data_IF_793108802721
#
_entry.id   IF_793108802721
#
_cell.length_a   1.000
_cell.length_b   1.000
_cell.length_c   1.000
_cell.angle_alpha   90.00
_cell.angle_beta   90.00
_cell.angle_gamma   90.00
#
_symmetry.space_group_name_H-M   'P 1'
#
loop_
_entity.id
_entity.type
_entity.pdbx_description
1 polymer ?
#
# COMPACT_ATOMS: atom_id res chain seq x y z
N UNK A 1 17.89 -28.07 -11.95
CA UNK A 1 18.11 -27.81 -10.33
C UNK A 1 16.42 -27.80 -10.64
N UNK A 2 16.30 -29.54 -10.22
CA UNK A 2 14.67 -30.14 -9.49
C UNK A 2 14.63 -29.58 -8.19
N UNK A 3 13.18 -28.87 -7.69
CA UNK A 3 13.17 -28.60 -6.73
C UNK A 3 11.17 -29.42 -7.02
N UNK A 4 11.24 -30.40 -6.80
CA UNK A 4 9.95 -31.06 -6.65
C UNK A 4 9.04 -30.59 -5.72
N UNK A 5 7.47 -30.57 -6.50
CA UNK A 5 6.52 -30.43 -5.74
C UNK A 5 6.42 -31.43 -4.89
N UNK A 6 5.98 -31.40 -3.44
CA UNK A 6 5.61 -32.05 -2.20
C UNK A 6 4.49 -31.42 -2.06
N UNK A 7 3.36 -32.23 -2.01
CA UNK A 7 1.99 -31.80 -1.66
C UNK A 7 1.37 -30.98 -0.42
N UNK A 8 0.76 -30.28 -0.07
CA UNK A 8 0.26 -30.09 0.96
C UNK A 8 -0.97 -30.50 0.71
N UNK A 9 -1.27 -32.30 1.05
CA UNK A 9 -2.81 -32.30 1.99
C UNK A 9 -3.21 -31.91 3.40
N UNK A 10 -3.80 -30.93 3.11
CA UNK A 10 -4.27 -30.25 4.36
C UNK A 10 -5.58 -31.16 4.69
N UNK A 11 -5.72 -32.37 5.29
CA UNK A 11 -6.82 -33.16 5.64
C UNK A 11 -7.33 -31.93 6.78
N UNK A 12 -8.80 -31.68 6.59
CA UNK A 12 -9.43 -31.31 7.63
C UNK A 12 -10.23 -32.41 8.28
N UNK A 13 -9.92 -32.68 9.45
CA UNK A 13 -10.91 -33.76 10.50
C UNK A 13 -11.60 -32.77 11.29
N UNK A 14 -12.94 -32.70 11.43
CA UNK A 14 -13.52 -32.15 12.41
C UNK A 14 -13.21 -32.83 14.20
N UNK A 15 -12.66 -32.66 14.85
CA UNK A 15 -12.62 -33.01 16.32
C UNK A 15 -14.36 -32.89 16.86
N UNK A 16 -15.00 -33.63 16.51
CA UNK A 16 -16.75 -33.93 17.69
C UNK A 16 -16.36 -35.37 18.20
N UNK A 17 -16.01 -35.41 19.38
CA UNK A 17 -16.21 -36.31 20.09
C UNK A 17 -17.76 -36.50 20.57
N UNK A 18 -18.87 -37.64 20.56
CA UNK A 18 -20.14 -37.43 21.65
C UNK A 18 -19.60 -38.09 23.06
N UNK A 19 -19.53 -37.47 23.65
CA UNK A 19 -19.96 -37.60 25.02
C UNK A 19 -21.59 -38.07 25.60
N UNK A 20 -21.56 -39.54 25.64
CA UNK A 20 -22.09 -39.96 26.54
C UNK A 20 -23.90 -39.45 26.94
N UNK A 21 -24.32 -40.03 26.51
CA UNK A 21 -25.86 -40.06 27.15
C UNK A 21 -26.21 -40.47 28.41
N UNK A 22 -26.43 -39.29 29.27
CA UNK A 22 -26.74 -39.82 30.83
C UNK A 22 -28.13 -39.42 30.88
N UNK A 23 -28.67 -41.11 30.75
CA UNK A 23 -29.77 -41.30 31.21
C UNK A 23 -30.15 -40.60 32.30
N UNK A 24 -31.08 -39.93 32.74
CA UNK A 24 -32.45 -39.75 34.14
C UNK A 24 -33.40 -39.39 33.32
N UNK A 25 -34.33 -40.35 33.21
CA UNK A 25 -35.87 -40.58 33.47
C UNK A 25 -36.17 -40.99 34.89
N UNK A 26 -36.17 -40.72 35.70
CA UNK A 26 -36.91 -40.87 37.19
C UNK A 26 -38.60 -40.83 37.59
N UNK A 27 -38.47 -41.09 36.35
CA UNK A 27 -40.35 -41.69 36.39
C UNK A 27 -41.16 -42.00 37.69
N UNK A 28 -42.51 -41.76 38.28
CA UNK A 28 -42.80 -41.76 39.24
C UNK A 28 -42.88 -43.12 39.75
N UNK A 29 -42.85 -43.18 41.01
CA UNK A 29 -43.33 -43.86 42.21
C UNK A 29 -44.83 -45.14 41.71
N UNK A 30 -44.56 -46.63 41.45
CA UNK A 30 -45.40 -47.36 42.06
C UNK A 30 -45.63 -47.59 43.05
N UNK A 31 -45.79 -46.61 44.16
CA UNK A 31 -46.68 -47.54 45.44
C UNK A 31 -47.82 -48.62 45.45
N UNK A 32 -47.97 -49.60 45.34
CA UNK A 32 -48.69 -50.55 45.70
C UNK A 32 -49.78 -50.30 46.49
N UNK A 33 -51.16 -49.94 46.43
CA UNK A 33 -52.43 -50.74 47.09
C UNK A 33 -52.15 -52.02 47.78
N UNK A 34 -52.00 -51.39 49.48
CA UNK A 34 -52.98 -53.20 50.09
C UNK A 34 -55.03 -52.80 49.94
N UNK A 35 -55.11 -53.91 49.12
CA UNK A 35 -56.13 -54.66 49.40
C UNK A 35 -57.03 -54.43 50.39
N UNK A 36 -58.67 -53.72 49.97
CA UNK A 36 -59.62 -53.84 51.40
C UNK A 36 -59.81 -55.19 51.56
N UNK A 37 -60.07 -56.25 52.48
CA UNK A 37 -61.01 -56.77 53.40
C UNK A 37 -60.61 -57.45 54.20
N UNK A 38 -61.19 -57.70 55.71
CA UNK A 38 -63.25 -57.78 55.88
C UNK A 38 -62.99 -57.67 57.27
N UNK A 39 -63.58 -56.64 58.05
CA UNK A 39 -64.44 -56.96 59.22
C UNK A 39 -63.70 -58.20 60.66
N UNK A 40 -63.82 -57.24 61.61
CA UNK A 40 -64.58 -57.88 62.87
C UNK A 40 -64.84 -56.85 63.49
N UNK A 41 -66.28 -56.84 63.59
CA UNK A 41 -66.79 -55.57 64.55
C UNK A 41 -65.97 -55.88 66.04
N UNK A 42 -65.74 -54.67 66.83
CA UNK A 42 -65.43 -54.79 68.67
C UNK A 42 -66.06 -53.68 68.61
N UNK A 43 -66.96 -53.47 69.47
CA UNK A 43 -67.42 -51.89 70.32
C UNK A 43 -66.63 -51.33 70.92
N UNK A 44 -66.38 -49.83 70.79
CA UNK A 44 -66.00 -49.16 71.59
C UNK A 44 -66.82 -48.10 71.89
N UNK A 45 -67.56 -48.05 73.24
CA UNK A 45 -68.55 -46.93 73.03
C UNK A 45 -68.19 -45.45 73.64
N UNK A 46 -69.31 -44.87 73.17
CA UNK A 46 -69.41 -43.25 72.90
C UNK A 46 -68.53 -42.32 74.52
N UNK A 47 -67.38 -43.21 75.01
CA UNK A 47 -66.72 -42.72 76.18
C UNK A 47 -64.80 -41.95 75.46
N UNK A 48 -64.89 -42.59 74.32
CA UNK A 48 -63.22 -41.80 73.61
C UNK A 48 -63.79 -40.31 72.85
N UNK A 49 -64.97 -40.09 72.48
CA UNK A 49 -65.43 -38.45 71.87
C UNK A 49 -65.14 -37.26 72.65
N UNK A 50 -64.82 -38.00 74.27
CA UNK A 50 -64.60 -36.82 75.14
C UNK A 50 -63.54 -36.77 76.11
N UNK A 51 -62.76 -37.17 75.48
CA UNK A 51 -61.30 -37.00 76.30
C UNK A 51 -60.36 -36.03 75.88
N UNK A 52 -60.25 -35.34 76.92
CA UNK A 52 -59.40 -33.72 76.92
C UNK A 52 -57.91 -34.06 75.80
N UNK A 53 -57.21 -35.25 76.40
CA UNK A 53 -56.09 -35.53 76.23
C UNK A 53 -56.14 -36.03 74.34
N UNK A 54 -57.04 -36.79 73.70
CA UNK A 54 -57.42 -36.89 72.25
C UNK A 54 -57.34 -36.11 71.15
N UNK A 55 -58.14 -34.89 72.13
CA UNK A 55 -58.86 -33.33 71.19
C UNK A 55 -57.32 -32.91 71.26
N UNK A 56 -56.58 -32.90 72.22
CA UNK A 56 -55.48 -32.32 72.49
C UNK A 56 -54.13 -32.56 71.49
N UNK A 57 -54.15 -33.66 71.84
CA UNK A 57 -52.93 -34.64 70.11
C UNK A 57 -53.71 -34.51 68.96
N UNK A 58 -55.08 -34.50 68.89
CA UNK A 58 -55.66 -34.18 67.32
C UNK A 58 -55.31 -32.73 66.84
N UNK A 59 -55.36 -31.81 67.94
CA UNK A 59 -55.43 -30.74 67.56
C UNK A 59 -53.85 -30.09 67.30
N UNK A 60 -52.89 -30.53 67.92
CA UNK A 60 -51.13 -30.97 67.42
C UNK A 60 -51.12 -31.83 66.35
N UNK A 61 -51.84 -32.40 66.27
CA UNK A 61 -51.08 -33.53 64.73
C UNK A 61 -51.74 -32.40 63.61
N UNK A 62 -53.18 -31.92 63.46
CA UNK A 62 -53.62 -31.03 63.07
C UNK A 62 -52.38 -29.57 62.59
N UNK A 63 -52.27 -29.25 63.76
CA UNK A 63 -51.03 -27.89 63.75
C UNK A 63 -49.62 -28.53 62.96
N UNK A 64 -49.45 -30.15 63.08
CA UNK A 64 -48.02 -30.37 62.42
C UNK A 64 -48.30 -30.78 61.41
N UNK A 65 -49.42 -31.11 60.96
CA UNK A 65 -49.88 -31.06 58.95
C UNK A 65 -50.33 -29.89 58.69
N UNK A 66 -50.60 -29.02 58.82
CA UNK A 66 -50.52 -27.58 58.94
C UNK A 66 -49.13 -27.01 58.47
N UNK A 67 -48.63 -26.96 59.17
CA UNK A 67 -46.84 -26.60 59.75
C UNK A 67 -46.16 -28.03 57.98
N UNK A 68 -46.01 -28.79 58.22
CA UNK A 68 -45.55 -29.09 57.03
C UNK A 68 -46.24 -29.66 55.76
N UNK A 69 -47.41 -28.84 55.69
CA UNK A 69 -48.13 -28.33 54.47
C UNK A 69 -47.63 -27.27 53.92
N UNK A 70 -47.43 -26.42 55.03
CA UNK A 70 -47.26 -24.70 54.37
C UNK A 70 -45.10 -24.87 54.53
N UNK A 71 -44.75 -25.57 54.78
CA UNK A 71 -43.39 -26.09 54.50
C UNK A 71 -42.75 -26.70 53.18
N UNK A 72 -43.74 -27.48 52.95
CA UNK A 72 -43.63 -28.33 51.62
C UNK A 72 -44.55 -27.32 50.77
N UNK A 73 -45.31 -26.40 50.60
CA UNK A 73 -45.62 -24.96 49.96
C UNK A 73 -44.50 -24.19 49.33
N UNK A 74 -43.78 -23.85 50.44
CA UNK A 74 -42.67 -23.16 50.18
C UNK A 74 -41.78 -23.73 50.01
N UNK A 75 -41.31 -25.01 50.19
CA UNK A 75 -40.35 -25.47 49.17
C UNK A 75 -40.47 -26.10 47.93
N UNK A 76 -41.51 -26.41 46.92
CA UNK A 76 -41.90 -26.22 46.02
C UNK A 76 -41.92 -25.16 45.31
N UNK A 77 -42.27 -23.72 46.12
CA UNK A 77 -42.13 -22.59 45.73
C UNK A 77 -40.68 -22.12 45.44
N UNK A 78 -40.35 -22.48 46.18
CA UNK A 78 -38.52 -21.88 45.97
C UNK A 78 -37.79 -22.98 45.23
N UNK A 79 -38.23 -24.02 45.05
CA UNK A 79 -37.07 -25.05 43.71
C UNK A 79 -37.89 -24.47 42.22
N UNK A 80 -39.40 -23.87 42.24
CA UNK A 80 -40.07 -23.16 40.96
C UNK A 80 -38.99 -22.56 40.63
N UNK A 81 -39.00 -21.42 41.26
CA UNK A 81 -38.32 -20.14 41.60
C UNK A 81 -37.06 -19.65 41.13
N UNK A 82 -36.34 -21.26 41.82
CA UNK A 82 -35.18 -21.47 41.29
C UNK A 82 -34.68 -21.95 39.86
N UNK A 83 -35.96 -22.91 39.16
CA UNK A 83 -35.64 -23.16 38.59
C UNK A 83 -35.72 -22.50 37.18
N UNK A 84 -37.11 -21.54 37.45
CA UNK A 84 -37.24 -20.51 36.54
C UNK A 84 -36.39 -19.32 36.65
N UNK A 85 -34.91 -19.09 37.71
CA UNK A 85 -33.75 -18.53 37.48
C UNK A 85 -32.80 -18.68 36.70
N UNK A 86 -33.00 -20.44 36.94
CA UNK A 86 -31.72 -20.73 36.23
C UNK A 86 -31.86 -21.16 34.70
N UNK A 87 -33.56 -21.08 34.28
CA UNK A 87 -33.49 -20.88 33.25
C UNK A 87 -33.53 -19.88 32.01
N UNK A 88 -33.87 -18.57 33.07
CA UNK A 88 -33.54 -17.15 32.55
C UNK A 88 -32.31 -16.81 32.38
N UNK A 89 -31.27 -17.46 33.06
CA UNK A 89 -30.05 -17.22 33.37
C UNK A 89 -29.39 -18.26 31.75
N UNK A 90 -30.16 -19.36 31.65
CA UNK A 90 -29.47 -19.61 30.40
C UNK A 90 -29.82 -19.33 29.22
N UNK A 91 -31.30 -18.76 29.03
CA UNK A 91 -31.65 -18.36 27.93
C UNK A 91 -30.71 -16.61 27.81
N UNK A 92 -30.72 -16.03 28.75
CA UNK A 92 -29.82 -14.80 28.45
C UNK A 92 -28.22 -14.76 28.05
N UNK A 93 -27.40 -16.24 28.35
CA UNK A 93 -26.41 -16.37 27.95
C UNK A 93 -27.06 -17.00 26.33
N UNK A 94 -27.83 -17.80 26.12
CA UNK A 94 -28.21 -18.31 24.78
C UNK A 94 -28.37 -17.20 24.00
N UNK A 95 -28.98 -16.02 24.47
CA UNK A 95 -29.10 -14.83 23.55
C UNK A 95 -27.87 -14.10 23.23
N UNK A 96 -27.03 -13.94 24.63
CA UNK A 96 -26.12 -13.53 24.47
C UNK A 96 -24.81 -14.10 23.08
N UNK A 97 -24.49 -15.47 23.41
CA UNK A 97 -23.66 -16.41 22.58
C UNK A 97 -24.24 -16.16 21.21
N UNK A 98 -25.94 -16.35 20.70
CA UNK A 98 -26.12 -16.11 19.72
C UNK A 98 -26.19 -14.50 18.86
N UNK A 99 -26.02 -13.34 19.64
CA UNK A 99 -25.61 -12.15 19.56
C UNK A 99 -24.22 -12.02 19.14
N UNK A 100 -23.75 -12.51 19.65
CA UNK A 100 -21.77 -12.46 19.52
C UNK A 100 -21.66 -13.50 18.47
N UNK A 101 -22.14 -14.24 18.05
CA UNK A 101 -21.78 -15.21 16.93
C UNK A 101 -21.91 -14.81 16.00
N UNK A 102 -23.48 -14.19 15.69
CA UNK A 102 -23.95 -13.29 14.87
C UNK A 102 -23.15 -11.68 14.54
N UNK A 103 -22.81 -11.46 15.25
CA UNK A 103 -21.68 -10.35 15.21
C UNK A 103 -20.11 -10.47 14.91
N UNK A 104 -19.76 -11.76 14.84
CA UNK A 104 -18.49 -12.56 14.34
C UNK A 104 -18.59 -12.82 13.15
N UNK A 105 -20.08 -13.06 13.10
CA UNK A 105 -20.14 -13.70 11.39
C UNK A 105 -20.45 -12.48 10.62
N UNK A 106 -20.70 -11.71 10.84
CA UNK A 106 -20.85 -9.97 9.79
C UNK A 106 -19.30 -9.65 9.86
N UNK A 107 -18.83 -9.63 10.86
CA UNK A 107 -17.43 -9.12 10.40
C UNK A 107 -16.84 -9.98 9.51
N UNK A 108 -16.73 -11.63 9.98
CA UNK A 108 -15.61 -12.38 8.52
C UNK A 108 -16.78 -11.96 6.96
N UNK A 109 -17.81 -11.72 7.21
CA UNK A 109 -18.61 -11.65 5.95
C UNK A 109 -17.75 -10.81 5.57
N UNK A 110 -17.71 -9.12 6.32
CA UNK A 110 -17.14 -8.04 5.78
C UNK A 110 -15.25 -8.52 5.15
N UNK A 111 -14.95 -8.80 6.03
CA UNK A 111 -13.52 -9.32 5.86
C UNK A 111 -13.06 -9.84 4.60
N UNK A 112 -14.17 -11.14 4.33
CA UNK A 112 -14.06 -11.91 3.24
C UNK A 112 -14.33 -10.90 1.46
N UNK A 113 -15.45 -9.88 2.10
CA UNK A 113 -15.55 -9.05 1.25
C UNK A 113 -15.00 -8.25 1.00
N UNK A 114 -13.77 -7.75 1.67
CA UNK A 114 -12.60 -6.96 1.38
C UNK A 114 -11.61 -7.73 0.73
N UNK A 115 -11.21 -8.79 1.12
CA UNK A 115 -10.14 -9.62 1.18
C UNK A 115 -10.29 -10.22 -0.31
N UNK A 116 -11.85 -10.45 -0.79
CA UNK A 116 -12.15 -10.82 -2.21
C UNK A 116 -11.72 -9.54 -3.36
N UNK A 117 -12.18 -8.46 -2.75
CA UNK A 117 -11.95 -7.31 -3.80
C UNK A 117 -10.51 -6.63 -3.80
N UNK A 118 -9.88 -7.13 -2.60
CA UNK A 118 -8.05 -7.10 -2.82
C UNK A 118 -7.82 -7.63 -3.85
N UNK A 119 -7.75 -9.10 -3.87
CA UNK A 119 -7.42 -10.33 -4.94
C UNK A 119 -7.73 -10.00 -5.94
N UNK A 120 -9.35 -9.51 -6.76
CA UNK A 120 -9.87 -8.87 -7.82
C UNK A 120 -8.48 -7.56 -8.26
N UNK A 121 -7.88 -6.73 -7.62
CA UNK A 121 -7.12 -6.00 -7.48
C UNK A 121 -5.79 -6.43 -8.07
N UNK A 122 -5.22 -7.00 -7.15
CA UNK A 122 -4.22 -8.42 -7.03
C UNK A 122 -4.10 -8.42 -8.75
N UNK A 123 -5.26 -9.30 -9.11
CA UNK A 123 -5.15 -10.02 -10.17
C UNK A 123 -4.87 -8.84 -11.55
N UNK A 124 -5.90 -7.74 -11.48
CA UNK A 124 -5.70 -6.55 -12.61
C UNK A 124 -4.51 -5.84 -12.45
N UNK A 125 -4.09 -5.90 -11.13
CA UNK A 125 -2.40 -5.13 -11.28
C UNK A 125 -1.28 -6.28 -11.81
N UNK A 126 -1.24 -7.53 -11.65
CA UNK A 126 -0.41 -8.75 -12.34
C UNK A 126 -0.62 -8.68 -13.32
N UNK A 127 -1.96 -9.01 -14.32
CA UNK A 127 -2.21 -8.54 -15.78
C UNK A 127 -1.31 -7.33 -16.05
N UNK A 128 -1.30 -6.20 -15.62
CA UNK A 128 -0.77 -4.83 -16.06
C UNK A 128 0.37 -5.12 -15.94
N UNK A 129 1.33 -5.49 -15.28
CA UNK A 129 2.65 -6.11 -14.80
C UNK A 129 3.19 -6.75 -16.24
N UNK A 130 1.94 -8.10 -16.12
CA UNK A 130 2.47 -8.63 -17.54
C UNK A 130 2.61 -7.56 -18.74
N UNK A 131 1.44 -6.97 -19.20
CA UNK A 131 1.36 -5.96 -20.62
C UNK A 131 2.58 -4.99 -20.70
N UNK A 132 3.03 -4.78 -19.22
CA UNK A 132 3.79 -3.45 -19.07
C UNK A 132 5.16 -4.23 -19.49
N UNK A 133 5.59 -5.55 -18.89
CA UNK A 133 6.69 -6.16 -18.75
C UNK A 133 7.23 -6.71 -20.42
N UNK A 134 5.70 -6.92 -21.13
CA UNK A 134 6.32 -7.27 -22.50
C UNK A 134 6.01 -6.20 -23.77
N UNK A 135 5.72 -4.55 -22.66
CA UNK A 135 6.18 -3.68 -23.91
C UNK A 135 7.45 -2.94 -23.39
N UNK A 136 8.13 -3.72 -22.08
CA UNK A 136 9.56 -3.10 -21.95
C UNK A 136 10.16 -4.02 -22.85
N UNK A 137 9.96 -5.50 -23.22
CA UNK A 137 10.87 -5.83 -24.03
C UNK A 137 10.78 -5.73 -24.88
N UNK A 138 9.40 -5.83 -25.84
CA UNK A 138 9.00 -5.11 -26.98
C UNK A 138 10.51 -3.97 -27.29
N UNK A 139 10.36 -2.97 -26.38
CA UNK A 139 11.15 -1.18 -26.39
C UNK A 139 12.77 -1.44 -26.62
N UNK A 140 13.16 -2.66 -25.37
CA UNK A 140 14.67 -2.98 -25.31
C UNK A 140 14.68 -3.74 -26.57
N UNK A 141 13.76 -4.36 -27.52
CA UNK A 141 14.10 -4.64 -28.70
C UNK A 141 15.11 -4.20 -29.57
N UNK A 142 13.61 -3.13 -29.62
CA UNK A 142 13.72 -1.67 -30.83
C UNK A 142 15.04 -0.67 -30.88
N UNK A 143 15.46 -1.00 -28.99
CA UNK A 143 16.28 -0.16 -28.81
C UNK A 143 17.66 -0.40 -29.64
N UNK A 144 17.82 -1.88 -29.33
CA UNK A 144 18.60 -2.98 -29.85
C UNK A 144 19.22 -2.76 -31.20
N UNK A 145 18.27 -2.99 -32.14
CA UNK A 145 17.53 -2.58 -33.30
C UNK A 145 18.40 -1.24 -33.80
N UNK A 146 17.80 -0.05 -33.41
CA UNK A 146 18.19 1.14 -33.58
C UNK A 146 19.59 1.54 -33.10
N UNK A 147 20.17 0.58 -32.63
CA UNK A 147 21.54 1.16 -31.98
C UNK A 147 22.71 -0.04 -33.28
N UNK A 148 21.95 -0.80 -33.85
CA UNK A 148 22.63 -1.43 -34.27
C UNK A 148 22.34 -0.58 -35.93
N UNK A 149 21.61 -0.15 -36.34
CA UNK A 149 21.00 0.74 -37.69
C UNK A 149 22.22 1.74 -37.61
N UNK A 150 21.99 2.40 -36.31
CA UNK A 150 22.81 3.80 -35.89
C UNK A 150 24.36 3.64 -36.39
N UNK A 151 24.69 2.25 -36.10
CA UNK A 151 26.03 1.78 -36.10
C UNK A 151 26.43 1.57 -37.21
N UNK A 152 25.82 0.93 -38.07
CA UNK A 152 26.06 1.26 -39.57
C UNK A 152 25.78 1.40 -40.49
N UNK A 153 25.08 2.91 -40.22
CA UNK A 153 24.83 3.93 -40.68
C UNK A 153 26.23 4.95 -40.71
N UNK A 154 26.49 5.16 -39.52
CA UNK A 154 27.77 5.52 -38.25
C UNK A 154 29.56 5.32 -39.44
N UNK A 155 29.35 3.76 -39.87
CA UNK A 155 30.23 2.93 -40.57
C UNK A 155 30.28 3.21 -41.94
N UNK A 156 29.28 3.15 -42.61
CA UNK A 156 29.09 3.42 -44.07
C UNK A 156 29.70 5.04 -44.01
N UNK A 157 29.06 5.86 -43.76
CA UNK A 157 29.40 7.21 -43.15
C UNK A 157 30.59 7.57 -42.96
N UNK A 158 31.48 7.11 -42.75
CA UNK A 158 33.06 6.94 -42.58
C UNK A 158 33.67 6.46 -43.50
N UNK A 159 33.02 5.06 -44.50
CA UNK A 159 33.79 4.85 -45.99
C UNK A 159 33.50 5.85 -46.83
N UNK A 160 32.49 6.67 -46.89
CA UNK A 160 31.70 7.42 -47.73
C UNK A 160 32.72 8.72 -47.50
N UNK A 161 32.92 9.29 -46.36
CA UNK A 161 33.79 10.28 -45.97
C UNK A 161 35.49 10.00 -46.76
N UNK A 162 35.34 8.60 -46.35
CA UNK A 162 37.20 8.26 -47.44
C UNK A 162 37.07 8.20 -47.72
N UNK A 163 36.50 7.54 -48.88
CA UNK A 163 36.30 7.43 -50.31
C UNK A 163 35.86 9.24 -51.06
N UNK A 164 35.24 9.92 -50.35
CA UNK A 164 35.05 11.64 -50.63
C UNK A 164 36.47 12.30 -50.62
N UNK A 165 37.01 11.82 -49.45
CA UNK A 165 38.44 12.37 -49.38
C UNK A 165 39.75 11.86 -50.51
N UNK A 166 39.40 10.73 -50.45
CA UNK A 166 40.23 9.74 -51.40
C UNK A 166 40.14 11.15 -53.17
N UNK A 167 38.71 11.01 -53.63
CA UNK A 167 38.29 11.76 -54.57
C UNK A 167 38.85 12.75 -54.79
N UNK A 168 38.68 13.95 -53.77
CA UNK A 168 39.53 14.78 -53.91
C UNK A 168 40.85 15.10 -53.55
N UNK A 169 41.73 14.24 -52.90
CA UNK A 169 43.15 13.99 -53.22
C UNK A 169 43.39 13.26 -54.90
N UNK A 170 42.61 12.45 -55.21
CA UNK A 170 43.05 11.98 -56.80
C UNK A 170 42.77 13.46 -57.62
N UNK A 171 41.55 14.25 -57.52
CA UNK A 171 41.43 15.20 -58.46
C UNK A 171 42.23 16.61 -58.05
N UNK A 172 42.78 16.68 -57.09
CA UNK A 172 43.75 17.61 -56.85
C UNK A 172 45.48 16.82 -56.85
N UNK A 173 45.66 16.37 -57.67
CA UNK A 173 46.44 14.95 -57.77
C UNK A 173 46.65 15.10 -59.35
N UNK A 174 45.52 15.34 -59.94
CA UNK A 174 45.39 15.27 -61.89
C UNK A 174 45.36 16.71 -61.89
N UNK A 175 44.88 17.95 -60.99
CA UNK A 175 44.83 19.04 -61.81
C UNK A 175 46.45 19.56 -61.08
N UNK A 176 47.04 19.22 -59.89
CA UNK A 176 48.89 19.62 -59.94
C UNK A 176 49.78 18.70 -60.92
N UNK A 177 49.32 17.26 -62.05
CA UNK A 177 49.82 16.94 -62.86
C UNK A 177 50.03 18.26 -63.81
N UNK A 178 49.55 19.18 -63.78
CA UNK A 178 49.74 20.66 -64.72
C UNK A 178 50.91 21.53 -64.12
N UNK A 179 51.13 21.13 -62.50
CA UNK A 179 52.43 22.11 -62.56
C UNK A 179 52.96 21.32 -61.56
N UNK A 180 53.95 20.78 -61.89
CA UNK A 180 55.06 19.87 -61.56
C UNK A 180 55.98 20.56 -60.23
N UNK A 181 55.91 19.86 -58.75
CA UNK A 181 57.09 19.90 -58.01
C UNK A 181 57.25 19.29 -57.33
N UNK A 182 58.49 18.53 -56.78
CA UNK A 182 57.99 17.15 -55.66
C UNK A 182 58.51 17.59 -54.66
N UNK A 183 58.10 17.59 -53.53
CA UNK A 183 58.26 18.56 -51.76
C UNK A 183 58.03 17.46 -50.69
N UNK A 184 59.00 17.14 -49.48
CA UNK A 184 59.17 16.04 -48.79
C UNK A 184 58.14 15.96 -47.55
N UNK A 185 58.08 15.21 -47.08
CA UNK A 185 57.54 15.13 -45.58
C UNK A 185 56.26 15.24 -44.88
N UNK A 186 55.57 14.16 -44.67
CA UNK A 186 54.52 14.00 -43.19
C UNK A 186 54.74 12.89 -42.50
N UNK A 187 55.38 13.45 -41.09
CA UNK A 187 55.53 12.43 -39.76
C UNK A 187 54.29 12.67 -39.40
N UNK A 188 54.07 11.03 -39.47
CA UNK A 188 52.57 10.86 -39.20
C UNK A 188 52.76 10.33 -37.51
N UNK A 189 52.45 10.97 -36.31
CA UNK A 189 53.02 10.45 -34.97
C UNK A 189 51.47 10.77 -34.30
N UNK A 190 50.71 10.29 -33.94
CA UNK A 190 49.20 10.85 -33.26
C UNK A 190 48.22 8.95 -33.02
N UNK A 191 48.60 7.75 -32.25
CA UNK A 191 48.25 6.81 -31.66
C UNK A 191 48.74 7.20 -30.59
N UNK A 192 47.97 6.67 -29.56
CA UNK A 192 47.85 7.44 -27.95
C UNK A 192 46.74 8.49 -27.97
N UNK A 193 45.56 8.08 -27.69
CA UNK A 193 45.24 7.59 -25.94
C UNK A 193 44.03 6.71 -26.03
N UNK A 194 43.51 5.78 -25.79
CA UNK A 194 42.54 5.20 -25.30
C UNK A 194 42.60 5.14 -23.42
N UNK A 195 42.66 5.97 -23.09
CA UNK A 195 43.74 5.90 -21.67
C UNK A 195 42.96 7.43 -20.89
N UNK A 196 41.76 7.76 -21.52
CA UNK A 196 41.38 9.04 -20.96
C UNK A 196 40.00 8.41 -20.35
N UNK A 197 39.06 7.12 -20.84
CA UNK A 197 37.63 6.81 -20.58
C UNK A 197 36.95 6.32 -19.10
N UNK A 198 37.82 5.64 -18.79
CA UNK A 198 37.92 5.34 -17.45
C UNK A 198 37.82 6.34 -16.23
N UNK A 199 38.20 7.23 -15.83
CA UNK A 199 38.22 8.46 -15.31
C UNK A 199 37.18 9.47 -15.51
N UNK A 200 37.29 9.96 -16.73
CA UNK A 200 36.05 10.40 -17.24
C UNK A 200 34.73 9.98 -16.98
N UNK A 201 34.40 8.68 -17.28
CA UNK A 201 33.34 7.71 -16.73
C UNK A 201 33.09 7.53 -15.37
N UNK A 202 33.98 7.73 -14.50
CA UNK A 202 33.54 7.58 -13.08
C UNK A 202 33.78 9.26 -12.58
N UNK A 203 34.20 10.53 -13.47
CA UNK A 203 34.04 11.61 -12.74
C UNK A 203 32.47 11.93 -13.18
N UNK A 204 31.51 11.47 -14.31
CA UNK A 204 30.43 11.85 -14.54
C UNK A 204 29.53 10.89 -13.70
N UNK A 205 30.05 9.51 -13.72
CA UNK A 205 28.99 8.90 -12.81
C UNK A 205 29.01 9.27 -11.08
N UNK A 206 30.05 9.96 -10.82
CA UNK A 206 29.89 10.90 -9.98
C UNK A 206 29.26 12.25 -9.73
N UNK A 207 29.21 12.50 -11.03
CA UNK A 207 28.30 14.20 -10.81
C UNK A 207 27.26 13.96 -11.09
N UNK A 208 26.87 12.68 -11.79
CA UNK A 208 24.84 12.23 -11.62
C UNK A 208 24.30 11.75 -10.42
N UNK A 209 25.45 10.92 -9.61
CA UNK A 209 24.95 10.41 -8.44
C UNK A 209 24.58 11.67 -7.37
N UNK A 210 25.54 12.97 -7.56
CA UNK A 210 25.56 14.13 -6.81
C UNK A 210 23.87 15.05 -7.36
N UNK A 211 24.08 14.94 -8.64
CA UNK A 211 22.68 15.45 -9.07
C UNK A 211 21.56 14.35 -8.25
N UNK A 212 21.32 13.65 -8.75
CA UNK A 212 20.45 12.51 -8.02
C UNK A 212 19.66 12.91 -6.48
N UNK A 213 20.99 12.94 -5.82
CA UNK A 213 20.56 13.30 -4.25
C UNK A 213 19.93 14.55 -4.15
N UNK A 214 20.84 15.32 -4.67
CA UNK A 214 20.28 16.78 -4.88
C UNK A 214 18.53 17.14 -5.21
N UNK A 215 17.90 16.21 -6.34
CA UNK A 215 16.84 15.93 -6.94
C UNK A 215 15.80 15.62 -5.72
N UNK A 216 16.32 14.30 -5.01
CA UNK A 216 15.84 13.99 -4.09
C UNK A 216 15.46 14.33 -2.73
N UNK A 217 16.35 15.78 -2.66
CA UNK A 217 16.43 16.29 -1.39
C UNK A 217 15.56 17.92 -1.50
N UNK A 218 15.67 18.03 -2.82
CA UNK A 218 15.32 19.84 -2.98
C UNK A 218 13.69 19.41 -3.88
N UNK A 219 13.36 18.37 -4.48
CA UNK A 219 12.31 18.40 -6.13
C UNK A 219 12.45 18.59 -7.05
N UNK A 220 14.34 19.41 -6.70
CA UNK A 220 14.56 20.11 -8.29
C UNK A 220 15.41 19.25 -9.36
N UNK A 221 14.88 19.51 -10.80
CA UNK A 221 15.87 18.30 -11.71
C UNK A 221 16.15 19.70 -12.32
N UNK A 222 17.45 19.56 -12.70
CA UNK A 222 18.28 20.34 -13.85
C UNK A 222 18.24 19.32 -15.53
N UNK A 223 17.47 19.21 -16.21
CA UNK A 223 16.76 18.69 -17.48
C UNK A 223 18.21 18.33 -18.39
N UNK A 224 18.56 19.95 -18.36
CA UNK A 224 19.77 20.40 -19.95
C UNK A 224 20.16 21.36 -19.49
N UNK A 225 21.57 20.95 -19.51
CA UNK A 225 22.13 22.72 -19.61
C UNK A 225 22.62 23.13 -21.00
N UNK A 226 22.30 24.25 -21.17
CA UNK A 226 22.81 24.88 -22.79
C UNK A 226 23.83 25.72 -22.15
N UNK A 227 24.97 26.01 -22.86
CA UNK A 227 25.70 26.80 -22.79
C UNK A 227 25.94 27.56 -24.01
N UNK A 228 25.57 29.33 -23.26
CA UNK A 228 26.00 30.16 -24.73
C UNK A 228 27.29 30.71 -24.62
N UNK A 229 27.36 32.12 -25.34
CA UNK A 229 28.19 32.69 -25.63
C UNK A 229 28.09 33.46 -23.67
N UNK A 230 27.46 34.12 -23.19
CA UNK A 230 27.45 34.98 -22.26
C UNK A 230 27.00 34.51 -21.10
N UNK A 231 25.35 33.42 -21.34
CA UNK A 231 24.95 32.48 -20.41
C UNK A 231 24.95 31.34 -20.47
N UNK A 232 24.72 30.28 -19.16
CA UNK A 232 24.24 29.35 -19.27
C UNK A 232 22.93 29.15 -18.84
N UNK A 233 21.94 28.24 -19.83
CA UNK A 233 20.66 28.06 -19.63
C UNK A 233 20.47 26.91 -19.21
N UNK A 234 19.78 26.78 -17.69
CA UNK A 234 19.17 25.31 -17.04
C UNK A 234 18.00 25.18 -17.40
N UNK A 235 18.02 24.18 -17.82
CA UNK A 235 16.30 23.62 -18.31
C UNK A 235 15.73 22.94 -16.76
N UNK A 236 14.93 23.63 -16.17
CA UNK A 236 14.82 22.92 -14.31
C UNK A 236 13.16 22.62 -14.41
N UNK A 237 12.86 21.40 -13.83
CA UNK A 237 11.58 21.12 -13.18
C UNK A 237 11.57 21.24 -11.76
N UNK A 238 11.04 22.03 -10.73
CA UNK A 238 10.32 22.01 -9.55
C UNK A 238 8.95 21.14 -9.11
N UNK A 239 8.90 20.24 -8.67
CA UNK A 239 7.82 19.32 -8.09
C UNK A 239 7.65 19.68 -6.85
N UNK A 240 6.21 19.87 -6.22
CA UNK A 240 5.36 19.88 -5.22
C UNK A 240 4.20 19.65 -4.93
N UNK A 241 3.90 19.40 -3.57
CA UNK A 241 2.62 19.46 -3.32
C UNK A 241 1.13 19.70 -4.26
N UNK A 242 1.73 21.00 -4.75
CA UNK A 242 0.34 21.50 -5.73
C UNK A 242 0.75 21.62 -7.26
N UNK A 243 1.53 21.04 -7.38
CA UNK A 243 1.84 20.58 -8.82
C UNK A 243 3.60 20.64 -9.23
N UNK A 244 3.98 21.04 -10.33
CA UNK A 244 5.15 20.60 -10.88
C UNK A 244 4.88 21.94 -12.00
N UNK A 245 6.63 22.75 -11.98
CA UNK A 245 6.62 24.00 -12.19
C UNK A 245 7.86 23.87 -13.13
N UNK A 246 7.81 23.74 -14.44
CA UNK A 246 8.99 24.00 -15.37
C UNK A 246 9.19 25.36 -15.73
N UNK A 247 10.64 25.52 -16.00
CA UNK A 247 11.04 26.90 -15.94
C UNK A 247 12.61 27.09 -16.80
N UNK A 248 12.81 27.69 -16.90
CA UNK A 248 14.58 27.74 -17.84
C UNK A 248 15.04 29.11 -16.71
N UNK A 249 16.31 28.71 -16.12
CA UNK A 249 16.79 29.84 -15.59
C UNK A 249 18.13 29.79 -16.28
N UNK A 250 18.44 30.88 -16.58
CA UNK A 250 19.64 31.37 -17.67
C UNK A 250 20.71 32.47 -16.55
N UNK A 251 21.94 32.50 -16.26
CA UNK A 251 22.90 32.82 -15.57
C UNK A 251 24.07 32.82 -16.39
N UNK A 252 24.28 34.46 -15.92
CA UNK A 252 25.86 34.53 -16.45
C UNK A 252 27.01 33.38 -16.50
N UNK A 253 27.74 32.89 -17.27
CA UNK A 253 28.64 32.10 -17.27
C UNK A 253 30.15 32.65 -16.88
N UNK A 254 30.78 31.55 -16.66
CA UNK A 254 32.26 31.81 -15.75
C UNK A 254 33.03 32.64 -16.69
N UNK A 255 33.17 32.89 -18.05
CA UNK A 255 33.78 33.82 -18.81
C UNK A 255 33.38 35.67 -19.22
N UNK A 256 32.00 35.52 -18.78
CA UNK A 256 30.95 36.76 -18.98
C UNK A 256 31.28 37.75 -17.59
N UNK A 257 30.94 36.94 -16.51
CA UNK A 257 31.19 36.96 -15.07
C UNK A 257 31.77 37.88 -14.71
N UNK A 258 32.41 39.45 -14.53
CA UNK A 258 33.13 39.84 -13.52
C UNK A 258 33.13 40.02 -12.12
N UNK A 259 31.65 39.49 -11.61
CA UNK A 259 32.05 39.33 -10.18
C UNK A 259 30.63 38.81 -10.16
N UNK A 260 30.28 38.07 -8.74
CA UNK A 260 29.21 37.74 -8.88
C UNK A 260 28.21 38.26 -8.25
N UNK A 261 28.46 39.71 -7.62
CA UNK A 261 27.60 40.47 -7.18
C UNK A 261 26.79 41.14 -7.96
N UNK A 262 27.58 41.44 -8.96
CA UNK A 262 26.84 42.08 -10.47
C UNK A 262 26.16 40.74 -11.65
N UNK A 263 26.67 39.86 -11.26
CA UNK A 263 26.19 38.12 -12.04
C UNK A 263 24.59 38.43 -12.07
N UNK A 264 23.71 38.75 -13.10
CA UNK A 264 22.05 38.95 -13.03
C UNK A 264 21.92 37.04 -13.32
N UNK A 265 20.46 36.62 -12.55
CA UNK A 265 19.80 35.61 -13.29
C UNK A 265 18.69 36.09 -14.07
N UNK A 266 18.19 35.29 -15.30
CA UNK A 266 16.57 35.53 -15.68
C UNK A 266 15.89 34.03 -15.50
N UNK A 267 14.66 34.18 -15.06
CA UNK A 267 13.55 33.02 -14.80
C UNK A 267 12.99 33.57 -15.87
N UNK A 268 12.29 32.34 -16.71
CA UNK A 268 11.53 32.04 -17.79
C UNK A 268 10.82 30.71 -17.56
N UNK A 269 9.73 31.13 -17.29
CA UNK A 269 8.48 30.07 -16.88
C UNK A 269 8.28 29.35 -18.35
N UNK A 270 8.00 28.07 -18.15
CA UNK A 270 7.71 27.07 -19.57
C UNK A 270 6.00 27.03 -19.21
N UNK A 271 5.24 27.72 -19.01
CA UNK A 271 3.84 27.30 -18.66
C UNK A 271 2.80 27.62 -19.80
N UNK A 272 1.94 26.32 -20.24
CA UNK A 272 1.05 26.24 -21.07
C UNK A 272 -0.29 26.60 -20.36
N UNK A 273 -0.80 27.63 -20.93
CA UNK A 273 -2.10 28.35 -19.98
C UNK A 273 -3.53 26.97 -19.87
N UNK A 274 -3.16 26.24 -20.76
CA UNK A 274 -4.45 25.33 -21.25
C UNK A 274 -3.97 24.25 -20.14
N UNK A 275 -2.45 23.50 -20.06
CA UNK A 275 -2.33 22.41 -19.24
C UNK A 275 -1.88 23.03 -17.76
N UNK A 276 -1.29 24.15 -17.75
CA UNK A 276 -0.85 24.58 -16.41
C UNK A 276 -1.83 25.38 -15.49
N UNK A 277 -3.11 25.78 -15.96
CA UNK A 277 -4.05 26.70 -15.22
C UNK A 277 -4.11 26.61 -13.84
N UNK A 278 -4.54 25.61 -13.40
CA UNK A 278 -4.91 25.28 -11.90
C UNK A 278 -3.82 26.08 -11.24
N UNK A 279 -2.47 25.61 -11.72
CA UNK A 279 -1.37 25.58 -11.04
C UNK A 279 -0.66 27.51 -11.25
N UNK A 280 -1.20 28.05 -12.35
CA UNK A 280 -1.46 29.55 -12.46
C UNK A 280 -1.89 29.76 -11.40
N UNK A 281 -3.40 29.57 -11.13
CA UNK A 281 -3.89 30.16 -10.13
C UNK A 281 -3.31 30.24 -8.60
N UNK A 282 -2.44 29.12 -8.45
CA UNK A 282 -1.98 29.13 -6.87
C UNK A 282 -0.88 29.99 -7.16
N UNK A 283 -0.10 30.08 -8.54
CA UNK A 283 1.42 30.80 -8.29
C UNK A 283 1.14 32.55 -7.98
N UNK A 284 1.96 32.81 -7.05
CA UNK A 284 2.02 34.44 -7.29
C UNK A 284 2.10 35.31 -8.72
N UNK A 285 2.12 36.09 -9.08
CA UNK A 285 1.87 36.37 -10.35
C UNK A 285 3.16 36.50 -10.96
N UNK A 286 4.63 36.54 -10.43
CA UNK A 286 5.94 37.06 -10.19
C UNK A 286 6.76 36.07 -11.13
N UNK A 287 5.53 35.08 -10.80
CA UNK A 287 6.38 33.21 -10.96
C UNK A 287 5.68 32.77 -12.50
N UNK A 288 4.89 33.67 -13.24
CA UNK A 288 3.99 33.25 -13.92
C UNK A 288 4.44 34.07 -15.47
N UNK A 289 5.28 35.37 -14.72
CA UNK A 289 6.12 36.24 -16.28
C UNK A 289 7.57 35.56 -16.18
N UNK A 290 8.52 36.35 -17.04
CA UNK A 290 9.40 36.34 -17.08
C UNK A 290 10.09 37.52 -15.97
N UNK A 291 11.29 36.79 -15.13
CA UNK A 291 11.62 38.01 -14.64
C UNK A 291 13.25 37.50 -14.09
N UNK A 292 14.26 38.97 -14.01
CA UNK A 292 15.77 39.10 -13.47
C UNK A 292 16.32 39.62 -12.55
N UNK A 293 16.60 38.94 -11.74
CA UNK A 293 17.23 39.26 -10.65
C UNK A 293 18.63 38.96 -10.55
N UNK A 294 19.31 39.64 -9.54
CA UNK A 294 20.46 39.49 -9.13
C UNK A 294 21.31 38.16 -8.36
N UNK A 295 22.08 37.47 -9.21
CA UNK A 295 22.21 36.25 -8.50
C UNK A 295 22.44 35.91 -7.12
N UNK A 296 23.21 36.93 -6.29
CA UNK A 296 23.12 36.63 -4.65
C UNK A 296 21.53 36.60 -4.24
N UNK A 297 20.59 36.94 -4.80
CA UNK A 297 19.10 36.77 -4.71
C UNK A 297 18.72 35.06 -5.22
N UNK A 298 19.16 34.42 -5.86
CA UNK A 298 19.50 32.86 -6.27
C UNK A 298 18.29 32.06 -5.24
N UNK A 299 19.10 32.07 -4.07
CA UNK A 299 18.78 30.83 -2.70
C UNK A 299 17.40 31.73 -2.51
N UNK A 300 16.99 32.96 -2.60
CA UNK A 300 15.51 33.41 -2.03
C UNK A 300 14.47 33.62 -3.03
N UNK A 301 14.80 33.18 -4.60
CA UNK A 301 14.15 33.54 -5.62
C UNK A 301 13.60 31.61 -5.28
N UNK A 302 14.73 30.84 -5.39
CA UNK A 302 14.66 29.20 -4.90
C UNK A 302 13.25 28.81 -3.42
N UNK A 303 13.50 29.43 -2.51
CA UNK A 303 12.88 29.23 -1.23
C UNK A 303 11.03 30.03 -1.90
N UNK A 304 11.12 31.13 -2.48
CA UNK A 304 9.64 31.61 -3.27
C UNK A 304 8.76 30.14 -4.01
N UNK A 305 9.83 29.99 -4.40
CA UNK A 305 9.40 28.63 -5.71
C UNK A 305 8.41 27.71 -4.53
N UNK A 306 9.59 27.06 -3.42
CA UNK A 306 8.88 25.80 -2.68
C UNK A 306 8.19 25.97 -2.25
N UNK A 307 8.05 27.48 -1.48
CA UNK A 307 7.04 27.81 -0.77
C UNK A 307 5.53 27.72 -1.74
N UNK A 308 5.64 28.25 -2.81
CA UNK A 308 4.35 28.41 -3.55
C UNK A 308 4.06 26.88 -4.11
N UNK A 309 5.02 26.26 -4.21
CA UNK A 309 4.88 24.53 -5.00
C UNK A 309 4.26 23.80 -3.72
N UNK A 310 4.47 24.11 -2.20
CA UNK A 310 4.33 23.16 -1.18
C UNK A 310 3.64 23.91 -0.07
N UNK A 311 3.13 25.08 -0.12
CA UNK A 311 2.64 25.68 1.51
C UNK A 311 1.27 25.84 0.45
N UNK A 312 -0.42 25.23 1.13
CA UNK A 312 -1.58 25.76 0.91
C UNK A 312 -1.66 27.41 -0.05
N UNK A 313 -1.99 27.83 -1.19
CA UNK A 313 -2.58 29.11 -0.69
C UNK A 313 -3.70 29.78 0.14
N UNK A 314 -2.84 30.69 0.70
CA UNK A 314 -4.13 31.26 2.09
C UNK A 314 -5.29 32.23 1.21
#
# INVERSE_FOLDING_TARGET
MDIDADVDEVVEEPVSKPARSISRTHSHSRQRQPSAQRRRAGSASDTERNDPALRRKLGEITKKYEVLNIKYQDLRQIGVKEAERNMEKLRKEGELTNKNAGELIKSLRADLAVQSAAAKKVDALKKKLETQSAEAAALKEQIAKLAADLSEAQSENKTLSAKLAANRTASASVESAHSKTPGSAMKANGGIRLMGTAEAAQVAQAAQLKEDLYSDLTGLIMRSVKRESEEDVFDCIQTGRNGTLHFKLAAANEKSAGSYDDARCSYIPQLDPSRDKALMELLPDYLVDEITFPRPQAAKFYARVVKALTEKPI
#
